data_IF_034325569969
#
_entry.id   IF_034325569969
#
_cell.length_a   1.000
_cell.length_b   1.000
_cell.length_c   1.000
_cell.angle_alpha   90.00
_cell.angle_beta   90.00
_cell.angle_gamma   90.00
#
_symmetry.space_group_name_H-M   'P 1'
#
loop_
_entity.id
_entity.type
_entity.pdbx_description
1 polymer ?
#
# COMPACT_ATOMS: atom_id res chain seq x y z
N UNK A 1 -17.92 -6.46 5.70
CA UNK A 1 -18.20 -5.17 5.42
C UNK A 1 -18.19 -5.80 3.56
N UNK A 2 -18.69 -5.18 2.78
CA UNK A 2 -18.74 -5.35 1.39
C UNK A 2 -17.53 -4.46 0.95
N UNK A 3 -17.25 -4.27 -0.17
CA UNK A 3 -16.31 -3.41 -0.87
C UNK A 3 -16.55 -3.70 -2.50
N UNK A 4 -17.41 -2.80 -3.14
CA UNK A 4 -17.84 -3.16 -4.72
C UNK A 4 -16.13 -2.66 -5.31
N UNK A 5 -15.89 -3.43 -6.66
CA UNK A 5 -15.38 -3.43 -7.18
C UNK A 5 -15.23 -3.37 -9.10
N UNK A 6 -14.68 -2.92 -9.60
CA UNK A 6 -14.41 -3.16 -11.38
C UNK A 6 -13.11 -3.98 -11.92
N UNK A 7 -13.37 -5.07 -12.17
CA UNK A 7 -11.85 -5.62 -12.40
C UNK A 7 -11.70 -5.41 -14.12
N UNK A 8 -10.99 -4.54 -15.05
CA UNK A 8 -10.76 -4.56 -15.95
C UNK A 8 -9.17 -5.48 -16.16
N UNK A 9 -8.65 -5.97 -15.38
CA UNK A 9 -7.35 -6.82 -15.59
C UNK A 9 -7.23 -7.96 -16.24
N UNK A 10 -6.81 -8.76 -16.89
CA UNK A 10 -6.31 -10.01 -17.28
C UNK A 10 -6.24 -11.56 -15.89
N UNK A 11 -6.57 -10.98 -15.25
CA UNK A 11 -6.41 -11.43 -13.57
C UNK A 11 -7.45 -11.47 -13.02
N UNK A 12 -7.48 -12.75 -12.00
CA UNK A 12 -8.50 -12.52 -11.36
C UNK A 12 -8.65 -11.91 -10.16
N UNK A 13 -9.76 -11.55 -9.35
CA UNK A 13 -9.91 -10.67 -8.53
C UNK A 13 -8.72 -10.91 -7.13
N UNK A 14 -8.27 -9.77 -6.55
CA UNK A 14 -7.18 -9.86 -5.20
C UNK A 14 -8.19 -11.18 -3.83
N UNK A 15 -8.10 -12.01 -3.89
CA UNK A 15 -8.55 -12.85 -2.45
C UNK A 15 -7.12 -12.65 -1.34
N UNK A 16 -8.12 -12.48 -0.25
CA UNK A 16 -7.26 -13.48 1.14
C UNK A 16 -6.50 -14.96 0.95
N UNK A 17 -5.48 -14.87 0.64
CA UNK A 17 -4.41 -16.62 0.69
C UNK A 17 -4.70 -17.66 2.09
N UNK A 18 -4.74 -16.80 2.88
CA UNK A 18 -5.88 -17.87 3.74
C UNK A 18 -6.63 -16.97 4.85
N UNK A 19 -7.47 -17.76 5.75
CA UNK A 19 -8.31 -17.18 6.37
C UNK A 19 -7.63 -16.15 7.59
N UNK A 20 -6.73 -15.99 8.11
CA UNK A 20 -6.05 -14.73 8.53
C UNK A 20 -5.34 -14.12 8.24
N UNK A 21 -5.21 -13.85 6.61
CA UNK A 21 -4.67 -13.14 5.67
C UNK A 21 -5.00 -11.40 6.16
N UNK A 22 -4.17 -10.82 6.59
CA UNK A 22 -4.71 -9.54 6.99
C UNK A 22 -5.11 -8.63 5.35
N UNK A 23 -4.34 -8.54 3.90
CA UNK A 23 -4.23 -8.56 2.83
C UNK A 23 -4.84 -8.99 1.70
N UNK A 24 -4.97 -8.44 0.57
CA UNK A 24 -4.74 -9.26 -0.84
C UNK A 24 -4.21 -9.03 -1.60
N UNK A 25 -3.26 -10.00 -2.02
CA UNK A 25 -2.15 -9.46 -3.49
C UNK A 25 -2.37 -9.29 -4.73
N UNK A 26 -1.98 -7.55 -4.50
CA UNK A 26 -2.38 -7.21 -6.14
C UNK A 26 -1.52 -7.77 -7.02
N UNK A 27 -1.51 -7.67 -8.62
CA UNK A 27 -1.01 -8.44 -9.53
C UNK A 27 -0.47 -7.24 -10.11
N UNK A 28 0.64 -7.36 -10.80
CA UNK A 28 0.60 -6.23 -12.05
C UNK A 28 -0.42 -6.93 -13.05
N UNK A 29 -1.24 -5.64 -13.60
CA UNK A 29 -1.62 -6.15 -15.20
C UNK A 29 -0.81 -5.17 -16.29
N UNK A 30 -0.17 -5.30 -16.93
CA UNK A 30 0.56 -4.78 -17.93
C UNK A 30 0.75 -5.39 -18.84
N UNK A 31 0.90 -5.01 -20.62
CA UNK A 31 1.43 -5.45 -21.98
C UNK A 31 2.80 -5.74 -21.93
N UNK A 32 3.82 -5.12 -21.54
CA UNK A 32 4.97 -5.01 -21.90
C UNK A 32 5.77 -5.46 -20.46
N UNK A 33 6.44 -6.07 -20.16
CA UNK A 33 7.31 -5.97 -18.89
C UNK A 33 8.05 -4.79 -18.99
N UNK A 34 8.42 -4.46 -17.44
CA UNK A 34 8.66 -3.09 -16.73
C UNK A 34 10.21 -3.29 -16.21
N UNK A 35 10.74 -2.78 -16.75
CA UNK A 35 12.43 -2.62 -16.22
C UNK A 35 12.33 -1.48 -14.94
N UNK A 36 12.42 -2.11 -13.91
CA UNK A 36 12.98 -0.87 -12.63
C UNK A 36 13.97 -0.74 -12.23
N UNK A 37 15.00 -0.24 -12.65
CA UNK A 37 16.59 0.44 -12.49
C UNK A 37 16.84 0.38 -10.59
N UNK A 38 17.96 0.15 -10.68
CA UNK A 38 18.20 0.92 -8.95
C UNK A 38 18.12 2.57 -8.95
N UNK A 39 17.08 2.64 -7.67
CA UNK A 39 16.49 4.04 -7.66
C UNK A 39 15.81 4.39 -8.55
N UNK A 40 15.04 3.75 -9.46
CA UNK A 40 13.82 3.96 -10.76
C UNK A 40 12.17 3.79 -9.83
N UNK A 41 11.58 4.42 -9.98
CA UNK A 41 10.04 4.79 -9.60
C UNK A 41 9.06 4.35 -11.01
N UNK A 42 8.20 3.36 -10.65
CA UNK A 42 7.34 3.60 -11.70
C UNK A 42 6.20 3.19 -10.85
N UNK A 43 4.50 3.71 -11.96
CA UNK A 43 3.30 3.62 -11.45
C UNK A 43 3.17 2.59 -12.10
N UNK A 44 3.03 0.85 -11.47
CA UNK A 44 2.41 -0.68 -11.96
C UNK A 44 0.76 -0.05 -12.05
N UNK A 45 -0.20 -0.58 -12.91
CA UNK A 45 -1.18 -0.77 -13.25
C UNK A 45 -1.77 -2.42 -12.62
N UNK A 46 -3.11 -2.25 -11.95
CA UNK A 46 -3.56 -3.23 -11.69
C UNK A 46 -4.84 -4.00 -12.33
N UNK A 47 -5.45 -2.89 -13.02
CA UNK A 47 -6.65 -3.13 -14.01
C UNK A 47 -8.09 -3.49 -12.67
N UNK A 48 -7.62 -3.17 -11.34
CA UNK A 48 -8.64 -2.93 -10.85
C UNK A 48 -9.13 -1.72 -10.00
N UNK A 49 -10.61 -1.09 -10.07
CA UNK A 49 -10.94 -0.14 -9.27
C UNK A 49 -12.20 -0.72 -8.61
N UNK A 50 -12.12 0.07 -7.16
CA UNK A 50 -12.86 -0.36 -5.80
C UNK A 50 -13.60 1.02 -5.88
N UNK A 51 -14.68 0.96 -4.77
CA UNK A 51 -15.36 1.85 -4.15
C UNK A 51 -15.57 0.90 -3.14
N UNK A 52 -15.07 1.77 -2.09
CA UNK A 52 -15.09 1.70 0.07
C UNK A 52 -16.41 2.96 0.85
N UNK A 53 -16.70 1.72 1.57
CA UNK A 53 -17.65 2.82 2.62
C UNK A 53 -16.82 3.95 2.87
N UNK A 54 -17.79 5.26 3.16
CA UNK A 54 -17.27 6.26 3.96
C UNK A 54 -16.48 5.37 5.28
N UNK A 55 -15.41 6.09 6.01
CA UNK A 55 -14.39 5.57 7.31
C UNK A 55 -13.42 4.37 7.32
N UNK A 56 -13.53 4.16 5.76
CA UNK A 56 -12.27 2.98 5.28
C UNK A 56 -11.56 3.51 4.14
N UNK A 57 -10.32 3.19 4.35
CA UNK A 57 -9.12 3.64 3.21
C UNK A 57 -8.82 2.11 2.88
N UNK A 58 -8.54 2.01 1.79
CA UNK A 58 -7.68 0.55 1.09
C UNK A 58 -6.20 0.76 0.84
N UNK A 59 -5.35 0.44 2.02
CA UNK A 59 -3.62 0.62 2.24
C UNK A 59 -2.57 -0.52 1.40
N UNK A 60 -2.29 0.01 0.20
CA UNK A 60 -1.60 -0.55 -0.59
C UNK A 60 -0.04 -0.83 0.01
N UNK A 61 0.30 -1.94 0.60
CA UNK A 61 1.64 -2.39 0.98
C UNK A 61 2.79 -3.16 0.89
N UNK A 62 4.06 -3.05 0.85
CA UNK A 62 4.85 -3.80 -0.39
C UNK A 62 4.56 -5.10 0.50
N UNK A 63 5.22 -6.39 0.03
CA UNK A 63 4.95 -7.70 0.12
C UNK A 63 6.45 -8.13 0.58
N UNK A 64 6.74 -8.71 2.07
CA UNK A 64 8.13 -8.73 2.23
C UNK A 64 8.92 -9.94 1.38
N UNK A 65 8.54 -10.80 1.13
CA UNK A 65 9.28 -11.54 0.36
C UNK A 65 10.37 -10.65 -1.05
N UNK A 66 9.57 -9.36 -1.25
CA UNK A 66 9.80 -8.24 -2.60
C UNK A 66 10.86 -7.33 -2.17
N UNK A 67 10.54 -7.08 -0.56
CA UNK A 67 10.97 -6.19 0.04
C UNK A 67 12.47 -6.70 0.27
N UNK A 68 12.83 -7.82 1.16
CA UNK A 68 13.58 -8.62 1.46
C UNK A 68 14.53 -9.20 0.34
N UNK A 69 14.25 -10.17 -0.24
CA UNK A 69 14.62 -10.73 -1.89
C UNK A 69 15.21 -9.91 -2.60
N UNK A 70 14.70 -8.75 -2.76
CA UNK A 70 14.45 -7.57 -4.29
C UNK A 70 14.57 -6.59 -4.34
N UNK A 71 15.02 -5.85 -2.71
CA UNK A 71 14.59 -4.96 -2.79
C UNK A 71 13.40 -4.13 -3.27
N UNK A 72 12.62 -4.36 -3.36
CA UNK A 72 11.85 -3.89 -4.60
C UNK A 72 10.81 -3.43 -3.06
N UNK A 73 9.95 -2.26 -3.26
CA UNK A 73 8.99 -1.64 -1.89
C UNK A 73 8.26 -0.76 -2.70
N UNK A 74 7.14 -0.44 -2.31
CA UNK A 74 5.86 0.51 -2.33
C UNK A 74 6.26 1.73 -2.10
N UNK A 75 6.82 3.16 -3.06
CA UNK A 75 7.35 4.02 -2.53
C UNK A 75 6.40 4.98 -1.10
N UNK A 76 5.47 4.80 -1.62
CA UNK A 76 4.29 5.64 -0.88
C UNK A 76 3.24 5.05 0.49
N UNK A 77 4.65 3.32 0.59
CA UNK A 77 3.80 2.43 1.54
C UNK A 77 3.43 3.34 2.90
N UNK A 78 2.63 3.08 3.90
CA UNK A 78 1.28 2.59 3.06
C UNK A 78 0.66 3.61 1.98
N UNK A 79 0.51 2.70 0.86
CA UNK A 79 -0.23 3.98 0.01
C UNK A 79 -1.87 3.94 0.25
N UNK A 80 -2.38 5.58 0.72
CA UNK A 80 -3.06 5.07 0.79
C UNK A 80 -4.44 5.06 -0.68
N UNK A 81 -5.70 4.64 -0.66
CA UNK A 81 -6.87 4.71 -1.52
C UNK A 81 -7.97 5.25 -0.85
N UNK A 82 -8.56 6.42 -1.03
CA UNK A 82 -9.43 7.10 -0.46
C UNK A 82 -10.93 6.40 -0.96
N UNK A 83 -12.00 6.55 0.13
CA UNK A 83 -12.99 6.21 0.39
C UNK A 83 -14.01 6.61 -1.13
N UNK A 84 -13.85 7.69 -1.85
CA UNK A 84 -14.49 8.54 -3.07
C UNK A 84 -13.21 7.90 -4.19
N UNK A 85 -12.16 7.72 -4.04
CA UNK A 85 -11.48 7.33 -5.33
C UNK A 85 -12.37 6.18 -5.90
N UNK A 86 -12.42 6.79 -7.39
CA UNK A 86 -13.23 5.54 -8.58
C UNK A 86 -12.23 5.76 -9.83
N UNK A 87 -10.74 5.91 -9.37
CA UNK A 87 -9.77 5.59 -10.37
C UNK A 87 -8.90 4.37 -10.26
N UNK A 88 -7.93 3.93 -11.03
CA UNK A 88 -7.41 2.77 -11.38
C UNK A 88 -6.52 2.21 -9.82
N UNK A 89 -6.65 1.51 -8.78
CA UNK A 89 -5.83 1.18 -8.13
C UNK A 89 -4.16 1.18 -8.81
N UNK A 90 -3.45 1.85 -8.36
CA UNK A 90 -1.63 2.07 -8.76
C UNK A 90 -0.84 1.39 -7.95
N UNK A 91 0.10 1.05 -7.75
CA UNK A 91 1.56 0.69 -7.02
C UNK A 91 2.45 1.61 -6.77
N UNK A 92 3.11 1.91 -6.85
CA UNK A 92 3.95 2.73 -6.67
C UNK A 92 5.68 2.24 -6.50
N UNK A 93 5.74 1.65 -7.24
CA UNK A 93 6.97 0.80 -6.61
C UNK A 93 8.16 1.23 -6.94
N UNK A 94 9.32 1.71 -6.22
CA UNK A 94 10.79 1.62 -6.17
C UNK A 94 11.49 0.37 -6.02
N UNK A 95 12.69 0.51 -7.09
CA UNK A 95 13.91 -0.58 -6.25
C UNK A 95 14.94 0.03 -5.69
N UNK A 96 14.97 -0.52 -4.72
CA UNK A 96 15.85 -0.18 -3.45
C UNK A 96 17.42 -0.80 -3.26
N UNK A 97 17.42 -1.70 -4.31
CA UNK A 97 18.68 -2.88 -4.85
C UNK A 97 19.73 -2.26 -5.57
N UNK A 98 20.99 -2.83 -5.70
CA UNK A 98 21.85 -2.55 -7.18
C UNK A 98 21.67 -3.44 -8.15
N UNK A 99 20.65 -4.13 -7.92
CA UNK A 99 20.00 -4.80 -9.05
C UNK A 99 18.75 -4.37 -9.66
N UNK A 100 18.82 -4.22 -11.28
CA UNK A 100 17.68 -4.48 -11.75
C UNK A 100 16.51 -5.28 -11.80
N UNK A 101 15.43 -5.16 -12.03
CA UNK A 101 14.02 -5.78 -11.29
C UNK A 101 13.20 -5.66 -12.71
N UNK A 102 12.74 -7.27 -13.04
CA UNK A 102 11.80 -6.84 -14.37
C UNK A 102 10.44 -7.47 -13.43
N UNK A 103 9.54 -6.50 -13.61
CA UNK A 103 8.24 -6.91 -13.11
C UNK A 103 7.36 -7.38 -14.63
N UNK A 104 6.74 -8.63 -14.44
CA UNK A 104 6.18 -9.45 -15.23
C UNK A 104 4.82 -9.28 -14.95
N UNK A 105 4.24 -9.26 -16.04
CA UNK A 105 2.18 -9.50 -16.11
C UNK A 105 1.89 -10.21 -15.28
N UNK A 106 1.09 -9.95 -14.54
CA UNK A 106 0.40 -11.05 -13.52
C UNK A 106 0.93 -10.95 -12.29
N UNK A 107 2.57 -11.07 -12.11
CA UNK A 107 3.42 -10.79 -10.87
C UNK A 107 2.39 -10.24 -9.63
N UNK A 108 2.41 -10.57 -8.40
CA UNK A 108 2.21 -10.49 -7.12
C UNK A 108 3.07 -9.11 -6.83
N UNK A 109 2.49 -8.05 -6.93
CA UNK A 109 3.13 -6.66 -6.64
C UNK A 109 3.09 -6.04 -5.44
N UNK A 110 2.26 -6.18 -4.85
CA UNK A 110 1.79 -5.69 -3.22
C UNK A 110 0.70 -6.26 -2.91
N UNK A 111 0.22 -5.80 -2.07
CA UNK A 111 -0.94 -6.05 -0.90
C UNK A 111 -1.50 -5.62 -0.35
N UNK A 112 -3.06 -5.22 -0.51
CA UNK A 112 -3.84 -4.40 -0.50
C UNK A 112 -4.63 -4.58 1.07
N UNK A 113 -4.67 -4.23 2.29
CA UNK A 113 -5.11 -4.33 3.19
C UNK A 113 -6.37 -3.04 3.55
N UNK A 114 -7.85 -3.67 3.59
CA UNK A 114 -9.03 -2.63 3.97
C UNK A 114 -8.24 -1.95 5.67
N UNK A 115 -8.80 -0.89 5.78
CA UNK A 115 -8.35 -0.46 7.24
C UNK A 115 -9.25 0.33 7.38
N UNK A 116 -10.09 0.49 8.92
CA UNK A 116 -10.91 1.03 9.36
C UNK A 116 -10.15 3.02 9.75
N UNK A 117 -10.70 3.96 9.44
CA UNK A 117 -9.91 5.26 9.68
C UNK A 117 -11.23 6.28 10.28
N UNK A 118 -10.88 7.26 11.21
CA UNK A 118 -11.53 7.62 11.90
C UNK A 118 -11.38 9.22 11.08
N UNK A 119 -12.59 10.32 10.71
CA UNK A 119 -11.77 11.87 10.29
C UNK A 119 -12.17 12.97 11.77
N UNK A 120 -10.79 12.95 11.98
CA UNK A 120 -10.80 14.08 13.08
C UNK A 120 -11.42 15.19 13.09
N UNK A 121 -11.99 16.24 14.01
CA UNK A 121 -12.48 17.65 14.15
C UNK A 121 -11.38 17.89 14.81
N UNK A 122 -10.70 19.14 14.45
CA UNK A 122 -9.62 19.86 15.10
C UNK A 122 -10.44 20.99 16.08
N UNK A 123 -9.72 20.88 17.63
CA UNK A 123 -9.59 21.96 18.26
C UNK A 123 -8.44 23.07 18.88
N UNK A 124 -8.57 24.11 18.44
CA UNK A 124 -7.65 25.00 18.86
C UNK A 124 -7.59 25.02 20.12
N UNK A 125 -6.24 24.97 20.98
CA UNK A 125 -6.08 24.91 22.87
C UNK A 125 -4.64 25.66 22.72
N UNK A 126 -4.49 26.67 24.14
CA UNK A 126 -3.39 27.21 23.96
C UNK A 126 -2.79 26.21 24.39
N UNK A 127 -3.20 25.05 25.52
CA UNK A 127 -2.41 24.37 26.37
C UNK A 127 -2.47 22.69 26.02
N UNK A 128 -1.92 21.88 26.27
CA UNK A 128 -2.02 20.50 25.94
C UNK A 128 -2.25 19.49 27.32
N UNK A 129 -2.67 18.64 27.74
CA UNK A 129 -2.69 17.96 28.84
C UNK A 129 -1.09 17.07 29.54
N UNK A 130 -0.69 17.26 30.32
CA UNK A 130 0.64 16.73 30.45
C UNK A 130 0.18 14.82 30.74
N UNK A 131 1.22 14.37 29.92
CA UNK A 131 1.01 12.53 29.54
C UNK A 131 2.82 12.31 30.32
N UNK A 132 2.60 10.63 30.78
CA UNK A 132 4.06 10.30 31.23
C UNK A 132 4.74 9.98 29.76
N UNK A 133 4.90 10.12 28.45
CA UNK A 133 5.38 10.15 27.53
C UNK A 133 6.02 11.89 27.28
N UNK A 134 5.17 13.41 27.71
CA UNK A 134 5.01 14.36 27.33
C UNK A 134 5.74 14.68 25.76
N UNK A 135 6.77 15.27 25.60
CA UNK A 135 7.81 15.91 24.45
C UNK A 135 8.35 14.52 23.90
N UNK A 136 8.60 13.75 24.71
CA UNK A 136 9.57 12.67 24.16
C UNK A 136 9.27 11.52 22.90
N UNK A 137 10.20 12.31 21.73
CA UNK A 137 10.16 11.24 20.48
C UNK A 137 11.32 10.78 19.70
N UNK A 138 11.54 10.19 19.03
CA UNK A 138 12.64 9.99 18.05
C UNK A 138 14.06 9.16 19.01
N UNK A 139 13.20 7.82 19.06
CA UNK A 139 14.05 7.12 20.29
C UNK A 139 14.32 7.47 21.79
N UNK A 140 13.62 8.37 22.20
CA UNK A 140 13.45 8.79 23.20
C UNK A 140 13.33 7.41 24.39
N UNK A 141 13.27 5.89 24.47
CA UNK A 141 12.97 4.90 25.64
C UNK A 141 14.15 3.91 25.04
N UNK A 142 15.35 4.64 24.09
CA UNK A 142 16.91 3.89 24.42
C UNK A 142 16.94 3.34 22.77
N UNK A 143 18.48 3.79 23.17
CA UNK A 143 19.47 2.74 21.80
C UNK A 143 20.35 1.91 23.01
N UNK A 144 20.07 0.86 22.73
CA UNK A 144 21.03 -0.17 22.81
C UNK A 144 21.06 -0.60 21.64
#
# INVERSE_FOLDING_TARGET
MNVKVINKSKHALPHYSTIASAGMDLRANIEVSISLKPLERKIVKTGIFIELPVGFEAQVRPRSGLAFKKGITVLNSPGTIDADYRGEVGVILINLSSEEFIIKDGERIAQMVIAKHEQAYWIEVETLENSERGAGGFGSTGVK
#
